data_IF_030433250443
#
_entry.id   IF_030433250443
#
_cell.length_a   1.000
_cell.length_b   1.000
_cell.length_c   1.000
_cell.angle_alpha   90.00
_cell.angle_beta   90.00
_cell.angle_gamma   90.00
#
_symmetry.space_group_name_H-M   'P 1'
#
loop_
_entity.id
_entity.type
_entity.pdbx_description
1 polymer ?
#
# COMPACT_ATOMS: atom_id res chain seq x y z
N UNK A 1 -5.69 11.37 -4.02
CA UNK A 1 -5.37 10.77 -2.85
C UNK A 1 -5.46 9.18 -2.58
N UNK A 2 -4.61 8.44 -1.96
CA UNK A 2 -4.67 6.92 -2.08
C UNK A 2 -4.75 6.87 -0.52
N UNK A 3 -5.45 5.64 -0.55
CA UNK A 3 -5.95 4.60 0.82
C UNK A 3 -5.18 3.96 0.87
N UNK A 4 -4.40 3.88 2.46
CA UNK A 4 -3.46 2.43 3.03
C UNK A 4 -4.08 1.68 3.34
N UNK A 5 -3.43 1.03 2.93
CA UNK A 5 -4.48 -0.57 3.24
C UNK A 5 -4.05 -1.32 4.15
N UNK A 6 -3.66 -0.74 4.93
CA UNK A 6 -2.50 -1.55 6.67
C UNK A 6 -3.36 -0.65 7.43
N UNK A 7 -3.49 0.85 7.25
CA UNK A 7 -4.56 1.54 8.81
C UNK A 7 -5.75 2.01 8.20
N UNK A 8 -5.91 1.93 6.96
CA UNK A 8 -7.02 2.65 6.26
C UNK A 8 -7.01 4.21 6.32
N UNK A 9 -6.28 4.87 6.42
CA UNK A 9 -5.83 6.37 6.24
C UNK A 9 -5.59 6.86 4.92
N UNK A 10 -6.24 8.11 5.11
CA UNK A 10 -6.09 8.59 3.28
C UNK A 10 -4.45 9.19 3.35
N UNK A 11 -3.83 9.05 2.66
CA UNK A 11 -2.42 9.00 2.00
C UNK A 11 -2.32 9.66 0.82
N UNK A 12 -1.73 11.49 0.95
CA UNK A 12 -0.96 12.00 0.08
C UNK A 12 -0.06 11.34 -1.23
N UNK A 13 -0.03 10.76 -1.93
CA UNK A 13 0.43 10.33 -3.16
C UNK A 13 1.66 10.94 -2.97
N UNK A 14 1.87 12.18 -3.12
CA UNK A 14 3.17 13.18 -3.62
C UNK A 14 4.22 12.85 -2.43
N UNK A 15 3.60 13.20 -0.92
CA UNK A 15 4.22 12.67 0.21
C UNK A 15 4.96 11.32 0.42
N UNK A 16 3.85 10.63 0.15
CA UNK A 16 3.97 9.38 0.28
C UNK A 16 5.51 8.95 -0.61
N UNK A 17 5.69 9.09 -1.95
CA UNK A 17 6.30 9.00 -2.90
C UNK A 17 7.75 9.45 -2.46
N UNK A 18 7.48 10.85 -1.96
CA UNK A 18 8.62 11.84 -1.45
C UNK A 18 9.37 10.84 -0.62
N UNK A 19 8.65 10.51 0.62
CA UNK A 19 9.49 9.82 1.42
C UNK A 19 9.36 8.04 1.31
N UNK A 20 9.39 7.63 0.18
CA UNK A 20 9.62 6.47 -0.05
C UNK A 20 8.37 5.38 0.51
N UNK A 21 7.31 5.58 0.70
CA UNK A 21 6.42 4.52 1.10
C UNK A 21 5.58 4.56 -0.07
N UNK A 22 6.10 3.63 -0.99
CA UNK A 22 5.23 2.93 -1.68
C UNK A 22 5.67 2.09 -2.33
N UNK A 23 4.36 1.20 -2.68
CA UNK A 23 5.15 -0.55 -2.83
C UNK A 23 4.40 -0.89 -4.49
N UNK A 24 4.66 -1.67 -5.29
CA UNK A 24 4.24 -2.05 -6.28
C UNK A 24 3.70 -3.50 -6.37
N UNK A 25 2.92 -3.48 -6.52
CA UNK A 25 2.45 -5.21 -7.07
C UNK A 25 1.20 -5.34 -7.80
N UNK A 26 1.59 -6.35 -8.60
CA UNK A 26 0.72 -6.73 -9.47
C UNK A 26 0.41 -5.30 -10.82
N UNK A 27 1.16 -4.67 -10.70
CA UNK A 27 0.30 -3.31 -11.67
C UNK A 27 0.31 -2.07 -11.03
N UNK A 28 0.35 -2.93 -10.08
CA UNK A 28 -0.97 -1.51 -9.13
C UNK A 28 0.19 -1.10 -8.09
N UNK A 29 0.04 0.16 -7.61
CA UNK A 29 1.24 1.32 -7.12
C UNK A 29 0.14 1.58 -5.68
N UNK A 30 0.90 1.21 -4.67
CA UNK A 30 -0.03 1.10 -3.34
C UNK A 30 0.89 2.88 -2.57
N UNK A 31 0.08 3.55 -1.78
CA UNK A 31 1.09 4.14 -1.13
C UNK A 31 0.58 3.84 0.86
N UNK A 32 1.61 4.25 1.46
CA UNK A 32 1.59 4.28 2.69
C UNK A 32 2.30 5.52 3.74
N UNK A 33 1.35 5.73 4.60
CA UNK A 33 1.44 6.67 5.64
C UNK A 33 2.26 6.25 6.28
N UNK A 34 3.05 5.73 6.84
CA UNK A 34 4.22 5.07 7.84
C UNK A 34 5.12 3.80 6.87
N UNK A 35 6.49 3.79 7.68
CA UNK A 35 7.56 2.89 7.11
C UNK A 35 7.16 1.41 7.18
N UNK A 36 6.37 1.10 8.75
CA UNK A 36 5.96 -0.20 9.10
C UNK A 36 5.04 -0.48 8.38
N UNK A 37 3.74 0.66 8.04
CA UNK A 37 2.49 -0.03 7.16
C UNK A 37 3.48 -0.73 5.64
N UNK A 38 3.97 0.48 4.78
CA UNK A 38 4.64 -0.60 4.11
C UNK A 38 5.43 -1.49 4.15
N UNK A 39 6.35 -1.96 5.11
CA UNK A 39 7.32 -3.19 5.24
C UNK A 39 6.01 -4.26 5.54
N UNK A 40 5.02 -3.86 6.16
CA UNK A 40 3.90 -5.11 6.32
C UNK A 40 3.21 -5.35 5.26
N UNK A 41 3.24 -4.70 4.31
CA UNK A 41 2.26 -4.68 3.17
C UNK A 41 3.65 -5.50 1.91
N UNK A 42 4.75 -5.28 2.48
CA UNK A 42 5.69 -5.44 1.52
C UNK A 42 5.84 -7.50 1.66
N UNK A 43 5.82 -7.71 3.02
CA UNK A 43 6.19 -8.51 3.75
C UNK A 43 4.81 -10.02 3.05
N UNK A 44 3.65 -9.51 3.40
CA UNK A 44 2.51 -10.12 3.02
C UNK A 44 1.78 -9.06 1.61
N UNK A 45 2.21 -9.06 0.62
CA UNK A 45 1.44 -7.78 -0.15
C UNK A 45 -0.16 -8.67 -0.57
N UNK A 46 -0.11 -10.13 -0.64
CA UNK A 46 -1.25 -11.13 -1.34
C UNK A 46 -2.19 -10.99 -0.10
N UNK A 47 -1.71 -11.04 1.26
CA UNK A 47 -2.89 -10.43 2.17
C UNK A 47 -3.99 -9.06 1.83
N UNK A 48 -3.17 -8.26 1.51
CA UNK A 48 -3.42 -6.93 1.29
C UNK A 48 -4.24 -6.34 0.25
N UNK A 49 -3.67 -6.80 -0.95
CA UNK A 49 -3.93 -6.14 -2.22
C UNK A 49 -4.60 -7.66 -2.87
N UNK A 50 -3.86 -8.79 -3.08
CA UNK A 50 -3.88 -9.67 -3.63
C UNK A 50 -5.61 -10.44 -3.32
N UNK A 51 -6.11 -9.82 -2.36
CA UNK A 51 -7.52 -10.42 -1.65
C UNK A 51 -8.64 -10.05 -2.69
N UNK A 52 -8.40 -9.12 -2.70
CA UNK A 52 -9.67 -8.37 -3.82
C UNK A 52 -9.87 -9.45 -5.13
N UNK A 53 -8.27 -10.20 -6.00
CA UNK A 53 -8.27 -10.64 -6.82
C UNK A 53 -9.20 -11.96 -6.17
N UNK A 54 -8.73 -12.44 -5.45
CA UNK A 54 -9.08 -14.10 -4.95
C UNK A 54 -10.59 -13.95 -4.51
N UNK A 55 -11.35 -12.90 -5.12
CA UNK A 55 -12.71 -12.96 -4.75
C UNK A 55 -13.32 -13.21 -5.78
N UNK A 56 -12.45 -12.70 -7.42
CA UNK A 56 -13.30 -12.92 -8.45
C UNK A 56 -13.25 -14.52 -8.90
#
# INVERSE_FOLDING_TARGET
MAKDLICGMDVDEQEATAKGLTSEYQGQTYYFCAPGCKREFDQHPEQFAGKKSSDA
#
